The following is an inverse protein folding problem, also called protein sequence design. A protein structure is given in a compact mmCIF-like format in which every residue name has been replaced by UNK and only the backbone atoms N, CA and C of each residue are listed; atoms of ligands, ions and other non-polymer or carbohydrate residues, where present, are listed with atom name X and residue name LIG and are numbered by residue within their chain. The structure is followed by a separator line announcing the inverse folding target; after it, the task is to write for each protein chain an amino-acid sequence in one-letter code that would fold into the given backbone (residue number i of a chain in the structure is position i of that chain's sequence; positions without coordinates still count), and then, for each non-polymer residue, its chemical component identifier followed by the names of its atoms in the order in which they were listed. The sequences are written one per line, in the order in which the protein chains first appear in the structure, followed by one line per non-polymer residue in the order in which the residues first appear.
data_IF_777237575875
#
_entry.id   IF_777237575875
#
_cell.length_a   1.000
_cell.length_b   1.000
_cell.length_c   1.000
_cell.angle_alpha   90.00
_cell.angle_beta   90.00
_cell.angle_gamma   90.00
#
_symmetry.space_group_name_H-M   'P 1'
#
loop_
_entity.id
_entity.type
_entity.pdbx_description
1 polymer ?
#
# COMPACT_ATOMS: atom_id res chain seq x y z
N UNK A 1 -25.62 -25.82 3.48
CA UNK A 1 -25.49 -24.79 3.20
C UNK A 1 -24.70 -24.01 3.74
N UNK A 2 -25.04 -23.77 5.13
CA UNK A 2 -23.74 -22.75 5.05
C UNK A 2 -22.39 -22.92 5.86
N UNK A 3 -22.14 -24.46 6.16
CA UNK A 3 -21.19 -25.08 6.39
C UNK A 3 -20.15 -25.04 5.08
N UNK A 4 -20.83 -24.98 3.95
CA UNK A 4 -19.89 -25.19 2.41
C UNK A 4 -19.62 -23.56 2.04
N UNK A 5 -20.73 -22.54 2.82
CA UNK A 5 -20.25 -21.06 3.02
C UNK A 5 -19.17 -20.68 3.50
N UNK A 6 -19.20 -21.02 4.96
CA UNK A 6 -18.00 -20.57 5.80
C UNK A 6 -16.78 -21.66 5.61
N UNK A 7 -16.81 -22.38 4.87
CA UNK A 7 -15.36 -23.22 4.49
C UNK A 7 -14.57 -22.35 2.98
N UNK A 8 -15.68 -21.54 2.34
CA UNK A 8 -14.82 -21.16 1.10
C UNK A 8 -14.66 -20.08 1.83
N UNK A 9 -15.24 -19.20 2.30
CA UNK A 9 -15.08 -18.16 3.06
C UNK A 9 -13.37 -17.82 3.97
N UNK A 10 -12.93 -19.22 4.89
CA UNK A 10 -12.46 -19.39 5.13
C UNK A 10 -11.58 -19.83 4.49
N UNK A 11 -11.05 -20.26 3.52
CA UNK A 11 -10.15 -20.11 2.62
C UNK A 11 -9.68 -18.83 1.62
N UNK A 12 -10.52 -18.40 1.63
CA UNK A 12 -10.32 -16.82 0.70
C UNK A 12 -9.45 -16.10 1.02
N UNK A 13 -9.70 -16.06 2.81
CA UNK A 13 -9.12 -15.30 3.76
C UNK A 13 -7.85 -15.91 3.85
N UNK A 14 -7.88 -17.33 4.02
CA UNK A 14 -6.27 -17.70 4.48
C UNK A 14 -5.39 -17.09 2.68
N UNK A 15 -6.26 -17.70 2.43
CA UNK A 15 -5.10 -17.40 0.89
C UNK A 15 -4.74 -16.05 0.48
N UNK A 16 -5.68 -15.24 1.04
CA UNK A 16 -5.65 -13.33 0.78
C UNK A 16 -4.49 -12.84 2.10
N UNK A 17 -4.45 -13.46 3.07
CA UNK A 17 -3.62 -13.56 4.07
C UNK A 17 -1.97 -14.18 3.61
N UNK A 18 -2.02 -15.18 2.92
CA UNK A 18 -0.69 -15.79 2.66
C UNK A 18 0.17 -14.68 1.85
N UNK A 19 -0.79 -14.42 0.65
CA UNK A 19 -0.26 -13.13 -0.25
C UNK A 19 -0.23 -11.96 0.24
N UNK A 20 -1.06 -11.54 1.31
CA UNK A 20 -0.69 -10.41 2.08
C UNK A 20 0.98 -10.45 2.83
N UNK A 21 1.09 -11.78 3.23
CA UNK A 21 2.23 -11.61 3.84
C UNK A 21 3.22 -11.55 2.43
N UNK A 22 3.36 -12.22 1.68
CA UNK A 22 4.33 -11.92 0.20
C UNK A 22 4.33 -10.97 -0.13
N UNK A 23 3.13 -9.78 -0.68
CA UNK A 23 2.97 -8.71 -0.70
C UNK A 23 3.84 -7.55 0.05
N UNK A 24 3.90 -8.07 1.57
CA UNK A 24 3.93 -7.12 2.76
C UNK A 24 6.09 -7.52 2.54
N UNK A 25 6.21 -8.37 2.29
CA UNK A 25 7.74 -9.36 2.67
C UNK A 25 8.29 -8.60 1.01
N UNK A 26 7.76 -8.60 0.20
CA UNK A 26 8.23 -7.77 -1.44
C UNK A 26 8.37 -6.55 -0.87
N UNK A 27 7.43 -5.53 -0.38
CA UNK A 27 7.33 -3.99 0.04
C UNK A 27 8.27 -3.68 0.99
N UNK A 28 8.48 -4.50 1.53
CA UNK A 28 9.62 -3.98 2.78
C UNK A 28 11.29 -4.15 2.06
N UNK A 29 11.38 -5.54 1.41
CA UNK A 29 12.56 -5.67 0.92
C UNK A 29 13.16 -4.45 -0.36
N UNK A 30 11.46 -3.94 -1.20
CA UNK A 30 12.05 -2.81 -1.66
C UNK A 30 12.66 -1.61 -1.05
N UNK A 31 11.55 -1.58 0.12
CA UNK A 31 12.05 -0.40 0.78
C UNK A 31 13.34 0.05 1.38
N UNK A 32 13.99 -1.19 2.21
CA UNK A 32 15.26 -1.70 2.43
C UNK A 32 16.61 -1.83 1.12
N UNK A 33 16.10 -2.36 -0.23
CA UNK A 33 16.63 -1.67 -1.00
C UNK A 33 17.28 -0.50 -1.56
N UNK A 34 15.79 0.47 -1.33
CA UNK A 34 15.95 1.91 -1.79
C UNK A 34 16.60 2.63 -0.57
N UNK A 35 16.22 2.12 0.28
CA UNK A 35 16.60 2.87 1.61
C UNK A 35 18.67 2.80 1.28
N UNK A 36 19.40 2.00 1.11
CA UNK A 36 20.29 1.57 1.18
C UNK A 36 21.35 1.85 -0.19
N UNK A 37 20.00 2.37 -1.61
CA UNK A 37 20.52 3.12 -2.49
C UNK A 37 20.76 4.44 -2.19
N UNK A 38 19.64 4.79 -1.72
CA UNK A 38 18.96 6.77 -1.66
C UNK A 38 18.19 6.90 -1.04
N UNK A 39 18.11 7.41 0.11
CA UNK A 39 16.85 7.94 1.04
C UNK A 39 16.03 8.95 0.01
N UNK A 40 16.85 9.95 -0.49
CA UNK A 40 16.36 10.23 -1.84
C UNK A 40 15.23 10.10 -2.35
N UNK A 41 15.71 8.83 -3.28
CA UNK A 41 14.73 8.62 -3.63
C UNK A 41 13.23 7.88 -3.22
N UNK A 42 13.49 7.30 -1.76
CA UNK A 42 12.31 7.18 -0.88
C UNK A 42 11.37 7.98 -0.79
N UNK A 43 11.88 9.42 -0.96
CA UNK A 43 10.93 10.47 -0.63
C UNK A 43 10.28 10.93 -2.15
N UNK A 44 10.39 10.33 -2.98
CA UNK A 44 10.06 10.49 -4.47
C UNK A 44 8.40 10.21 -4.58
N UNK A 45 8.16 10.77 -5.39
CA UNK A 45 6.60 10.21 -6.58
C UNK A 45 6.76 9.00 -6.77
N UNK A 46 8.13 9.16 -7.74
CA UNK A 46 8.59 7.67 -8.34
C UNK A 46 8.59 6.43 -7.55
N UNK A 47 9.25 6.24 -6.83
CA UNK A 47 8.96 5.35 -5.75
C UNK A 47 7.43 5.37 -4.91
N UNK A 48 6.75 6.09 -5.05
CA UNK A 48 5.28 5.28 -4.55
C UNK A 48 4.85 4.86 -5.82
N UNK A 49 5.16 5.59 -6.98
CA UNK A 49 4.09 4.74 -8.01
C UNK A 49 4.91 3.49 -8.48
N UNK A 50 6.19 3.07 -7.93
CA UNK A 50 7.05 1.64 -8.41
C UNK A 50 5.97 1.00 -7.25
N UNK A 51 5.91 1.28 -6.26
CA UNK A 51 5.41 0.20 -4.99
C UNK A 51 3.90 -0.13 -5.33
N UNK A 52 3.34 1.39 -6.07
CA UNK A 52 1.63 1.10 -6.14
C UNK A 52 1.89 -0.02 -7.66
N UNK A 53 2.68 0.23 -8.88
CA UNK A 53 2.46 -0.52 -9.74
C UNK A 53 3.03 -2.14 -9.32
N UNK A 54 4.05 -2.22 -8.72
CA UNK A 54 4.24 -3.68 -7.98
C UNK A 54 3.33 -4.63 -7.34
N UNK A 55 2.63 -3.36 -6.40
CA UNK A 55 1.57 -3.57 -5.33
C UNK A 55 0.10 -4.52 -5.97
N UNK A 56 0.14 -3.80 -7.08
CA UNK A 56 -0.78 -4.04 -8.00
C UNK A 56 -1.24 -4.81 -8.71
N UNK A 57 -0.07 -5.20 -9.38
CA UNK A 57 0.47 -6.79 -9.73
C UNK A 57 0.50 -7.95 -8.95
N UNK A 58 0.83 -7.36 -8.05
CA UNK A 58 0.87 -9.01 -7.28
C UNK A 58 -0.24 -8.92 -6.62
N UNK A 59 -1.56 -8.09 -6.15
CA UNK A 59 -3.08 -8.40 -6.13
C UNK A 59 -3.54 -9.05 -7.18
N UNK A 60 -3.11 -8.43 -8.48
CA UNK A 60 -3.67 -9.12 -9.36
C UNK A 60 -3.41 -10.28 -9.53
N UNK A 61 -2.20 -10.82 -9.33
CA UNK A 61 -1.63 -12.34 -9.66
C UNK A 61 -2.09 -13.02 -8.20
N UNK A 62 -2.28 -13.09 -7.66
CA UNK A 62 -2.66 -13.46 -6.06
C UNK A 62 -4.08 -13.60 -6.18
N UNK A 63 -5.31 -12.58 -6.65
CA UNK A 63 -6.59 -13.14 -7.12
C UNK A 63 -6.35 -13.92 -8.48
N UNK A 64 -5.92 -14.12 -9.26
CA UNK A 64 -5.85 -14.75 -10.27
C UNK A 64 -5.45 -16.44 -9.68
N UNK A 65 -4.39 -16.61 -9.17
CA UNK A 65 -4.35 -17.87 -8.63
C UNK A 65 -5.29 -17.99 -7.73
N UNK A 66 -6.11 -17.87 -6.50
CA UNK A 66 -6.95 -18.22 -5.59
C UNK A 66 -8.31 -18.10 -6.84
N UNK A 67 -8.55 -17.86 -7.67
CA UNK A 67 -9.32 -17.90 -9.13
C UNK A 67 -9.19 -19.44 -9.56
N UNK A 68 -7.95 -19.38 -9.78
CA UNK A 68 -7.80 -20.74 -10.31
C UNK A 68 -7.73 -21.99 -9.48
N UNK A 69 -7.54 -21.77 -8.42
CA UNK A 69 -7.23 -22.64 -7.25
C UNK A 69 -9.19 -23.07 -7.10
N UNK A 70 -10.32 -22.41 -7.26
CA UNK A 70 -11.12 -22.36 -7.19
C UNK A 70 -12.10 -22.76 -7.99
N UNK A 71 -11.62 -23.17 -9.11
CA UNK A 71 -12.69 -23.64 -10.65
C UNK A 71 -12.38 -22.73 -11.78
N UNK A 72 -11.55 -21.41 -11.61
CA UNK A 72 -11.71 -20.74 -12.51
C UNK A 72 -12.39 -19.65 -12.68
N UNK A 73 -13.69 -19.59 -11.62
CA UNK A 73 -14.48 -18.31 -11.83
C UNK A 73 -14.40 -17.89 -10.61
N UNK A 74 -14.60 -16.30 -10.22
CA UNK A 74 -15.11 -15.76 -8.89
C UNK A 74 -15.85 -14.57 -9.13
N UNK A 75 -17.05 -13.96 -8.52
CA UNK A 75 -17.23 -12.85 -8.64
C UNK A 75 -16.67 -11.80 -8.33
N UNK A 76 -17.16 -10.86 -8.52
CA UNK A 76 -16.56 -9.55 -8.18
C UNK A 76 -16.39 -9.03 -6.91
N UNK A 77 -17.40 -9.35 -5.60
CA UNK A 77 -17.46 -9.46 -4.59
C UNK A 77 -16.62 -10.33 -3.94
N UNK A 78 -16.13 -11.68 -4.11
CA UNK A 78 -15.01 -11.85 -3.93
C UNK A 78 -13.75 -11.74 -4.43
N UNK A 79 -13.58 -11.33 -5.37
CA UNK A 79 -12.42 -10.92 -5.74
C UNK A 79 -11.80 -9.93 -4.97
N UNK A 80 -12.91 -8.54 -4.80
CA UNK A 80 -12.95 -7.21 -3.80
C UNK A 80 -12.15 -7.94 -2.56
N UNK A 81 -13.51 -8.54 -1.84
CA UNK A 81 -12.56 -8.84 -0.48
C UNK A 81 -11.28 -9.94 -0.55
N UNK A 82 -10.82 -10.45 -1.38
CA UNK A 82 -9.46 -11.21 -1.32
C UNK A 82 -8.34 -10.29 -1.58
N UNK A 83 -8.71 -9.16 -2.47
CA UNK A 83 -8.01 -7.80 -2.77
C UNK A 83 -7.56 -7.01 -1.52
N UNK A 84 -8.22 -6.82 -0.92
CA UNK A 84 -8.65 -5.89 0.06
C UNK A 84 -8.31 -6.40 1.54
N UNK A 85 -8.27 -7.94 1.38
CA UNK A 85 -7.41 -8.57 2.39
C UNK A 85 -6.43 -8.60 2.52
N UNK A 86 -5.63 -9.10 1.25
CA UNK A 86 -3.96 -8.73 1.04
C UNK A 86 -3.74 -8.05 1.63
N UNK A 87 -4.31 -6.88 0.65
CA UNK A 87 -3.96 -5.34 1.08
C UNK A 87 -3.54 -4.61 2.36
N UNK A 88 -4.84 -5.36 3.32
CA UNK A 88 -4.80 -4.93 4.46
C UNK A 88 -3.71 -5.16 5.68
N UNK A 89 -3.62 -6.57 5.08
CA UNK A 89 -2.71 -7.33 5.90
C UNK A 89 -1.06 -6.86 5.86
N UNK A 90 -0.78 -6.87 4.04
CA UNK A 90 0.37 -6.09 3.61
C UNK A 90 0.44 -5.41 4.31
N UNK A 91 -0.56 -4.09 4.53
CA UNK A 91 -0.06 -2.83 5.29
C UNK A 91 0.04 -2.53 6.41
N UNK A 92 -0.25 -3.89 7.55
CA UNK A 92 -0.16 -3.93 8.79
C UNK A 92 1.41 -4.63 8.76
N UNK A 93 1.78 -5.25 8.30
CA UNK A 93 3.11 -6.08 7.82
C UNK A 93 4.03 -4.56 7.84
N UNK A 94 4.17 -3.89 7.00
CA UNK A 94 4.64 -3.09 6.31
C UNK A 94 4.63 -1.51 7.22
N UNK A 95 3.32 -1.37 8.40
CA UNK A 95 3.44 -0.38 9.24
C UNK A 95 4.57 -0.92 10.35
N UNK A 96 4.19 -1.93 11.11
CA UNK A 96 5.15 -2.72 11.60
C UNK A 96 6.58 -2.34 11.17
N UNK A 97 7.19 -2.77 10.08
CA UNK A 97 8.50 -2.65 9.86
C UNK A 97 8.73 -1.27 9.78
N UNK A 98 8.01 -0.65 9.41
CA UNK A 98 7.76 0.81 9.34
C UNK A 98 8.66 1.56 10.87
N UNK A 99 7.98 1.28 11.69
CA UNK A 99 7.68 1.61 13.59
C UNK A 99 8.95 1.06 13.45
N UNK A 100 9.60 -0.17 13.09
CA UNK A 100 10.51 -0.86 13.33
C UNK A 100 12.25 0.41 13.12
N UNK A 101 12.17 0.86 11.83
CA UNK A 101 12.97 1.55 11.20
C UNK A 101 13.26 2.30 11.75
N UNK A 102 12.29 3.18 11.77
CA UNK A 102 12.05 4.38 12.31
C UNK A 102 12.31 4.87 13.80
N UNK A 103 12.35 3.44 14.31
CA UNK A 103 12.24 3.70 16.12
C UNK A 103 13.52 3.11 16.49
N UNK A 104 14.19 2.03 15.99
CA UNK A 104 15.19 0.90 16.17
C UNK A 104 15.96 1.19 15.50
N UNK A 105 16.03 0.92 14.09
CA UNK A 105 16.98 0.83 12.80
C UNK A 105 17.81 2.18 12.94
N UNK A 106 17.04 2.97 12.25
CA UNK A 106 17.80 4.53 12.01
C UNK A 106 16.48 5.43 12.56
N UNK A 107 16.88 5.56 13.84
CA UNK A 107 16.14 6.56 14.55
C UNK A 107 15.88 8.23 13.31
N UNK A 108 17.34 8.24 12.79
CA UNK A 108 17.28 10.00 12.05
C UNK A 108 17.02 10.09 10.77
N UNK A 109 16.20 8.75 10.15
CA UNK A 109 15.56 8.61 8.76
C UNK A 109 14.76 9.42 8.99
N UNK A 110 13.47 9.84 9.96
CA UNK A 110 12.38 10.08 9.36
C UNK A 110 12.60 11.84 9.51
N UNK A 111 13.60 12.53 10.39
CA UNK A 111 14.14 13.59 9.91
C UNK A 111 14.69 13.85 8.37
N UNK A 112 15.68 13.04 8.02
CA UNK A 112 16.23 12.89 6.70
C UNK A 112 14.59 12.77 5.52
N UNK A 113 14.28 12.14 5.86
CA UNK A 113 12.87 11.63 4.75
C UNK A 113 12.08 13.23 4.96
N UNK A 114 12.12 13.69 5.94
CA UNK A 114 11.04 14.87 5.72
C UNK A 114 11.55 15.99 5.45
N UNK A 115 12.67 16.31 5.47
CA UNK A 115 13.58 16.80 4.78
C UNK A 115 13.84 16.92 2.80
N UNK A 116 13.85 15.87 2.62
CA UNK A 116 13.76 15.43 1.47
C UNK A 116 12.81 15.14 0.99
N UNK A 117 11.44 14.99 1.24
CA UNK A 117 9.47 15.21 0.99
C UNK A 117 9.78 17.17 0.78
N UNK A 118 9.95 17.79 1.95
CA UNK A 118 9.82 19.02 1.54
C UNK A 118 10.72 19.76 0.53
N UNK A 119 11.82 19.66 0.46
CA UNK A 119 12.78 19.68 -0.69
C UNK A 119 12.07 19.29 -2.05
N UNK A 120 11.94 18.29 -2.23
CA UNK A 120 10.99 17.60 -3.58
C UNK A 120 9.90 18.45 -4.04
N UNK A 121 9.11 18.69 -2.84
CA UNK A 121 7.59 19.50 -2.77
C UNK A 121 7.95 21.04 -3.11
N UNK A 122 9.21 21.10 -2.64
CA UNK A 122 9.17 23.01 -3.49
C UNK A 122 9.35 22.80 -4.80
N UNK A 123 10.47 21.90 -5.01
CA UNK A 123 10.71 21.85 -6.66
C UNK A 123 9.34 21.78 -7.34
N UNK A 124 8.37 20.50 -6.84
CA UNK A 124 7.39 20.37 -7.82
C UNK A 124 6.23 21.72 -7.80
N UNK A 125 6.09 22.41 -6.66
CA UNK A 125 4.92 23.82 -6.75
C UNK A 125 5.63 24.41 -7.40
N UNK A 126 7.23 24.73 -7.72
CA UNK A 126 7.76 26.04 -8.33
C UNK A 126 7.73 25.55 -9.86
N UNK A 127 8.09 24.17 -9.97
CA UNK A 127 7.98 23.80 -11.57
C UNK A 127 5.83 23.87 -12.10
N UNK A 128 5.35 23.87 -11.28
CA UNK A 128 3.41 24.23 -11.70
C UNK A 128 3.62 25.73 -10.91
N UNK A 129 4.48 26.34 -11.00
CA UNK A 129 4.10 27.92 -11.15
C UNK A 129 3.16 28.70 -9.58
N UNK A 130 3.71 27.97 -8.52
CA UNK A 130 2.97 28.38 -7.74
C UNK A 130 3.48 29.46 -7.19
N UNK A 131 2.52 30.47 -6.47
CA UNK A 131 2.99 32.18 -5.96
C UNK A 131 3.86 31.00 -4.87
N UNK A 132 5.25 32.04 -4.53
CA UNK A 132 5.86 31.94 -3.36
C UNK A 132 5.37 31.79 -2.29
N UNK A 133 4.32 32.95 -2.12
CA UNK A 133 3.84 32.88 -0.34
C UNK A 133 2.61 31.52 -0.07
N UNK A 134 2.58 30.67 -1.29
CA UNK A 134 1.51 29.85 -1.34
C UNK A 134 2.90 28.86 -0.74
N UNK A 135 3.97 28.81 -1.72
CA UNK A 135 4.87 27.62 -1.22
C UNK A 135 5.45 27.78 0.46
N UNK A 136 5.72 29.28 0.84
CA UNK A 136 6.57 29.43 1.77
C UNK A 136 5.30 28.41 3.18
N UNK A 137 3.93 28.96 2.86
CA UNK A 137 2.84 28.58 3.97
C UNK A 137 2.85 27.07 3.58
N UNK A 138 2.88 26.28 2.40
CA UNK A 138 2.56 25.01 2.17
C UNK A 138 4.16 24.30 2.76
N UNK A 139 5.48 24.54 3.04
CA UNK A 139 6.11 23.88 3.20
C UNK A 139 6.31 24.43 5.07
N UNK A 140 6.37 25.81 5.45
CA UNK A 140 6.15 25.61 6.94
C UNK A 140 4.93 24.62 7.60
N UNK A 141 3.74 24.59 7.03
CA UNK A 141 2.76 23.46 7.29
C UNK A 141 3.85 22.34 7.33
N UNK A 142 4.06 21.69 6.27
CA UNK A 142 4.68 20.12 6.55
C UNK A 142 5.65 20.39 7.61
N UNK A 143 6.84 21.45 7.92
CA UNK A 143 7.95 21.16 8.49
C UNK A 143 7.46 20.71 10.28
N UNK A 144 6.12 20.92 10.56
CA UNK A 144 5.25 21.24 11.65
C UNK A 144 4.31 19.91 12.04
N UNK A 145 3.60 19.29 10.60
CA UNK A 145 3.11 18.13 10.66
C UNK A 145 4.10 16.82 10.13
N UNK A 146 4.77 16.94 9.33
CA UNK A 146 5.29 15.86 9.02
C UNK A 146 6.25 15.40 9.71
N UNK A 147 7.11 15.52 10.94
CA UNK A 147 7.74 14.53 11.93
C UNK A 147 6.82 13.90 12.84
N UNK A 148 5.42 14.48 13.00
CA UNK A 148 4.06 14.00 13.78
C UNK A 148 3.68 12.56 13.14
N UNK A 149 3.70 12.35 11.57
CA UNK A 149 3.65 11.54 10.72
C UNK A 149 4.47 9.86 10.59
N UNK A 150 5.55 10.47 11.30
CA UNK A 150 6.58 8.88 11.62
C UNK A 150 6.54 8.42 12.81
N UNK A 151 5.87 9.00 13.95
CA UNK A 151 5.42 8.46 15.32
C UNK A 151 4.71 7.38 15.47
N UNK A 152 4.62 6.39 16.04
CA UNK A 152 3.92 5.06 16.28
C UNK A 152 2.38 5.62 15.75
N UNK A 153 1.77 6.53 16.69
CA UNK A 153 0.34 6.91 16.77
C UNK A 153 0.23 7.42 15.10
N UNK A 154 0.88 8.22 14.37
CA UNK A 154 0.91 8.67 13.41
C UNK A 154 1.48 7.21 12.44
N UNK A 155 1.93 6.39 12.27
CA UNK A 155 2.06 5.34 11.45
C UNK A 155 0.81 4.65 11.29
N UNK A 156 0.16 4.12 12.75
CA UNK A 156 -0.92 3.62 12.80
C UNK A 156 -2.04 4.17 12.59
N UNK A 157 -2.38 5.78 12.40
CA UNK A 157 -3.33 6.78 11.84
C UNK A 157 -3.01 6.78 10.47
N UNK A 158 -1.85 6.58 9.97
CA UNK A 158 -1.40 6.53 8.37
C UNK A 158 -2.44 5.13 7.78
N UNK A 159 -2.06 4.15 8.73
CA UNK A 159 -2.22 3.03 7.86
C UNK A 159 -4.05 2.73 8.39
N UNK A 160 -4.79 3.41 9.13
CA UNK A 160 -6.20 3.49 8.84
C UNK A 160 -6.93 4.45 7.78
N UNK A 161 -6.25 5.44 7.31
CA UNK A 161 -6.14 6.07 6.14
C UNK A 161 -6.15 5.54 4.98
N UNK A 162 -4.42 4.99 4.96
CA UNK A 162 -4.35 3.83 4.05
C UNK A 162 -5.95 1.95 3.24
N UNK A 163 -6.21 1.78 4.50
CA UNK A 163 -7.52 1.20 4.14
C UNK A 163 -8.18 1.95 3.21
N UNK A 164 -9.18 3.36 2.88
CA UNK A 164 -9.55 3.62 2.32
C UNK A 164 -8.97 3.53 0.85
N UNK A 165 -7.51 4.17 0.73
CA UNK A 165 -6.94 3.81 -0.79
C UNK A 165 -6.67 2.23 -1.13
N UNK A 166 -6.72 1.26 -0.24
CA UNK A 166 -6.71 0.00 -0.23
C UNK A 166 -8.14 -0.70 -0.96
N UNK A 167 -8.85 -0.17 -0.35
CA UNK A 167 -10.70 -0.34 -0.82
C UNK A 167 -10.79 0.41 -2.34
N UNK A 168 -9.74 1.28 -2.74
CA UNK A 168 -9.85 1.88 -4.14
C UNK A 168 -9.22 1.25 -5.04
N UNK A 169 -7.95 0.50 -4.37
CA UNK A 169 -6.61 -0.06 -5.64
C UNK A 169 -7.54 -1.70 -5.51
N UNK A 170 -8.42 -2.37 -4.53
CA UNK A 170 -9.38 -3.57 -4.39
C UNK A 170 -10.54 -3.72 -5.61
N UNK A 171 -11.35 -2.67 -5.56
CA UNK A 171 -11.86 -1.95 -6.38
C UNK A 171 -11.68 -2.51 -7.53
N UNK A 172 -10.11 -1.58 -8.10
CA UNK A 172 -9.70 -1.62 -9.43
C UNK A 172 -9.20 -2.70 -9.91
N UNK A 173 -8.35 -3.55 -8.83
CA UNK A 173 -7.78 -5.09 -9.13
C UNK A 173 -8.88 -5.88 -9.19
N UNK A 174 -9.58 -5.93 -8.29
CA UNK A 174 -11.04 -6.88 -8.87
C UNK A 174 -11.46 -7.03 -10.36
N UNK A 175 -11.72 -6.05 -11.10
CA UNK A 175 -11.92 -5.76 -12.36
C UNK A 175 -11.15 -6.84 -13.27
N UNK A 176 -10.00 -6.98 -12.99
CA UNK A 176 -9.12 -7.70 -13.95
C UNK A 176 -8.96 -9.87 -13.65
N UNK A 177 -9.52 -9.19 -12.23
CA UNK A 177 -9.54 -10.89 -11.23
C UNK A 177 -11.18 -11.58 -11.70
N UNK A 178 -12.10 -10.72 -11.77
CA UNK A 178 -13.51 -11.18 -11.49
C UNK A 178 -13.57 -12.08 -13.01
N UNK A 179 -13.97 -13.15 -13.14
CA UNK A 179 -14.85 -14.09 -14.24
C UNK A 179 -15.87 -14.70 -13.76
N UNK A 180 -17.33 -14.27 -14.60
CA UNK A 180 -18.19 -15.08 -14.38
C UNK A 180 -18.57 -16.84 -14.72
N UNK A 181 -19.40 -17.50 -14.00
CA UNK A 181 -19.60 -18.23 -14.72
C UNK A 181 -20.68 -18.34 -15.91
N UNK A 182 -20.60 -18.98 -17.29
CA UNK A 182 -20.71 -18.59 -18.10
C UNK A 182 -22.60 -19.20 -18.30
N UNK A 183 -23.05 -18.71 -18.60
CA UNK A 183 -24.75 -19.11 -18.45
C UNK A 183 -24.95 -19.88 -20.02
N UNK A 184 -25.12 -21.34 -19.74
CA UNK A 184 -25.54 -22.05 -20.24
C UNK A 184 -27.15 -21.50 -20.95
N UNK A 185 -27.16 -21.20 -22.15
CA UNK A 185 -28.63 -21.04 -22.40
C UNK A 185 -29.23 -22.37 -23.09
#
# INVERSE_FOLDING_TARGET
MEESTETTQSNLLSHAAKFGAIIGAVSIVLVILIYVISIAFLATFKFLFLLLIIGMGLVIYAGIDYRNEIGGYIPYGKAFLHGLTALAISGIISTVFNILLYTVIDPELPQKLTEAIIANTEVVMRNFGAPEGSIDEALNKMRDEMPKQFTIGGLAYGYVKALVWYACIALITSLFVRKNVPVEL
#
